data_IF_197271852242
#
_entry.id   IF_197271852242
#
_cell.length_a   1.000
_cell.length_b   1.000
_cell.length_c   1.000
_cell.angle_alpha   90.00
_cell.angle_beta   90.00
_cell.angle_gamma   90.00
#
_symmetry.space_group_name_H-M   'P 1'
#
loop_
_entity.id
_entity.type
_entity.pdbx_description
1 polymer ?
#
# COMPACT_ATOMS: atom_id res chain seq x y z
N UNK A 1 34.91 33.70 26.31
CA UNK A 1 33.47 33.31 26.30
C UNK A 1 33.29 32.15 25.38
N UNK A 2 33.71 31.34 25.49
CA UNK A 2 33.28 30.28 24.09
C UNK A 2 32.26 29.50 23.80
N UNK A 3 31.39 29.20 22.64
CA UNK A 3 31.13 28.65 22.09
C UNK A 3 29.62 27.67 22.07
N UNK A 4 28.65 28.09 21.49
CA UNK A 4 28.28 27.36 20.29
C UNK A 4 27.71 25.77 20.42
N UNK A 5 26.57 25.57 20.65
CA UNK A 5 25.90 24.81 20.68
C UNK A 5 26.01 23.55 19.29
N UNK A 6 26.36 22.97 19.17
CA UNK A 6 25.42 21.43 18.03
C UNK A 6 24.74 20.65 19.07
N UNK A 7 23.42 20.35 18.61
CA UNK A 7 23.05 19.51 17.93
C UNK A 7 23.39 18.18 17.72
N UNK A 8 23.17 17.89 19.14
CA UNK A 8 23.65 16.14 18.98
C UNK A 8 21.98 15.25 19.80
N UNK A 9 21.40 15.18 18.84
CA UNK A 9 19.89 14.16 18.77
C UNK A 9 19.89 13.77 17.35
N UNK A 10 20.80 13.74 16.43
CA UNK A 10 21.11 13.17 15.33
C UNK A 10 21.51 11.13 15.79
N UNK A 11 21.00 10.61 16.27
CA UNK A 11 21.11 8.64 16.05
C UNK A 11 20.05 8.48 17.32
N UNK A 12 18.79 7.71 16.28
CA UNK A 12 18.58 6.58 17.07
C UNK A 12 17.17 5.97 16.63
N UNK A 13 17.91 5.22 15.58
CA UNK A 13 16.92 3.95 14.84
C UNK A 13 15.41 4.11 14.40
N UNK A 14 15.16 4.26 12.60
CA UNK A 14 15.28 3.15 12.14
C UNK A 14 15.57 3.76 10.40
N UNK A 15 17.13 3.12 9.86
CA UNK A 15 16.63 3.44 8.42
C UNK A 15 16.56 1.69 7.69
N UNK A 16 15.32 2.50 7.42
CA UNK A 16 15.06 1.03 6.44
C UNK A 16 15.52 1.11 5.85
N UNK A 17 17.29 1.29 5.58
CA UNK A 17 17.78 0.83 4.05
C UNK A 17 17.45 -0.21 3.80
N UNK A 18 16.55 -1.42 3.38
CA UNK A 18 16.99 -2.84 2.81
C UNK A 18 16.72 -2.14 1.36
N UNK A 19 17.87 -2.39 0.56
CA UNK A 19 17.82 -2.56 -0.99
C UNK A 19 16.71 -3.45 -0.85
N UNK A 20 15.67 -2.30 -2.36
CA UNK A 20 14.32 -3.41 -3.04
C UNK A 20 14.98 -2.73 -4.67
N UNK A 21 16.09 -3.17 -4.92
CA UNK A 21 16.38 -3.56 -5.93
C UNK A 21 16.75 -4.82 -6.11
N UNK A 22 16.11 -5.47 -6.67
CA UNK A 22 16.14 -6.89 -6.74
C UNK A 22 14.25 -7.49 -6.81
N UNK A 23 14.38 -8.15 -7.59
CA UNK A 23 13.07 -9.32 -8.08
C UNK A 23 11.60 -9.04 -7.99
N UNK A 24 11.32 -8.10 -8.51
CA UNK A 24 9.86 -8.54 -9.07
C UNK A 24 9.83 -10.06 -9.84
N UNK A 25 9.16 -11.14 -9.59
CA UNK A 25 9.64 -12.79 -10.02
C UNK A 25 9.09 -12.47 -11.21
N UNK A 26 10.26 -12.07 -12.13
CA UNK A 26 10.30 -12.68 -13.84
C UNK A 26 9.72 -14.32 -14.26
N UNK A 27 8.29 -14.01 -13.76
CA UNK A 27 8.31 -14.98 -14.74
C UNK A 27 8.03 -16.49 -14.13
N UNK A 28 6.97 -17.37 -14.83
CA UNK A 28 6.56 -18.45 -14.56
C UNK A 28 7.76 -19.47 -14.43
N UNK A 29 7.50 -19.62 -13.12
CA UNK A 29 8.13 -20.98 -12.49
C UNK A 29 6.80 -21.66 -11.18
N UNK A 30 6.59 -22.62 -12.02
CA UNK A 30 5.34 -23.52 -11.08
C UNK A 30 6.30 -24.67 -9.41
N UNK A 31 7.24 -23.70 -9.19
CA UNK A 31 7.65 -23.74 -7.82
C UNK A 31 6.35 -22.90 -6.83
N UNK A 32 5.34 -23.79 -6.10
CA UNK A 32 4.65 -23.65 -5.15
C UNK A 32 5.03 -22.17 -4.65
N UNK A 33 4.94 -21.24 -5.08
CA UNK A 33 4.82 -19.64 -4.01
C UNK A 33 3.96 -20.31 -2.75
N UNK A 34 4.27 -20.21 -1.78
CA UNK A 34 3.91 -20.27 -0.50
C UNK A 34 3.61 -18.82 0.06
N UNK A 35 2.65 -18.11 0.29
CA UNK A 35 2.55 -16.80 1.04
C UNK A 35 2.67 -17.00 2.35
N UNK A 36 3.74 -16.14 2.77
CA UNK A 36 3.91 -16.11 4.03
C UNK A 36 3.64 -14.68 4.74
N UNK A 37 2.18 -14.27 5.44
CA UNK A 37 1.63 -13.63 5.77
C UNK A 37 1.72 -12.75 7.13
N UNK A 38 2.61 -14.06 7.75
CA UNK A 38 3.24 -14.12 9.70
C UNK A 38 3.67 -12.64 9.81
N UNK A 39 4.69 -12.23 8.99
CA UNK A 39 5.00 -11.33 8.53
C UNK A 39 5.37 -10.38 7.97
N UNK A 40 5.57 -8.81 8.38
CA UNK A 40 5.73 -7.94 8.15
C UNK A 40 6.40 -7.88 6.33
N UNK A 41 7.53 -8.57 6.32
CA UNK A 41 8.07 -8.44 4.98
C UNK A 41 7.70 -9.74 4.09
N UNK A 42 6.94 -10.62 4.74
CA UNK A 42 6.15 -11.67 3.89
C UNK A 42 4.80 -10.94 3.32
N UNK A 43 3.63 -10.03 4.02
CA UNK A 43 3.34 -9.38 3.40
C UNK A 43 3.41 -8.33 2.32
N UNK A 44 4.76 -7.67 2.54
CA UNK A 44 4.89 -6.59 1.30
C UNK A 44 5.11 -7.91 0.08
N UNK A 45 5.92 -9.34 0.55
CA UNK A 45 6.12 -9.68 -0.71
C UNK A 45 4.83 -10.30 -1.48
N UNK A 46 3.42 -10.55 -0.52
CA UNK A 46 2.71 -11.34 -0.59
C UNK A 46 1.43 -10.21 -2.00
N UNK A 47 2.11 -8.67 -1.23
CA UNK A 47 1.03 -7.47 -1.22
C UNK A 47 1.92 -6.74 -2.89
N UNK A 48 2.88 -7.10 -2.68
CA UNK A 48 3.93 -6.78 -4.47
C UNK A 48 3.79 -8.40 -5.47
N UNK A 49 3.71 -9.12 -5.19
CA UNK A 49 2.89 -10.63 -6.12
C UNK A 49 1.81 -10.06 -6.38
N UNK A 50 0.58 -9.89 -5.83
CA UNK A 50 -0.84 -9.76 -6.13
C UNK A 50 -0.80 -8.67 -6.58
N UNK A 51 -0.12 -7.24 -6.96
CA UNK A 51 -0.28 -6.30 -7.96
C UNK A 51 0.62 -6.55 -9.13
N UNK A 52 2.08 -7.25 -8.93
CA UNK A 52 2.52 -7.25 -10.09
C UNK A 52 1.93 -8.38 -11.15
N UNK A 53 1.48 -9.78 -10.36
CA UNK A 53 1.18 -10.61 -11.31
C UNK A 53 -0.35 -10.38 -11.59
N UNK A 54 -0.73 -9.34 -11.10
CA UNK A 54 -2.29 -9.42 -10.94
C UNK A 54 -3.22 -10.55 -10.84
N UNK A 55 -2.74 -11.70 -9.21
CA UNK A 55 -3.22 -12.67 -8.83
C UNK A 55 -4.81 -12.11 -7.53
N UNK A 56 -6.02 -12.68 -7.51
CA UNK A 56 -6.70 -11.62 -7.01
C UNK A 56 -6.67 -12.76 -5.42
N UNK A 57 -6.48 -14.18 -5.68
CA UNK A 57 -6.64 -15.04 -4.52
C UNK A 57 -5.06 -14.46 -3.67
N UNK A 58 -3.86 -13.90 -4.09
CA UNK A 58 -3.31 -13.18 -3.43
C UNK A 58 -3.39 -11.89 -2.67
N UNK A 59 -4.58 -11.31 -3.57
CA UNK A 59 -5.38 -9.82 -2.80
C UNK A 59 -5.94 -10.14 -1.87
N UNK A 60 -6.60 -10.99 -1.78
CA UNK A 60 -7.94 -11.75 -0.86
C UNK A 60 -7.00 -11.68 0.50
N UNK A 61 -5.57 -12.18 0.33
CA UNK A 61 -4.52 -13.14 1.60
C UNK A 61 -4.50 -11.65 2.91
N UNK A 62 -4.26 -10.99 1.87
CA UNK A 62 -3.16 -9.40 2.35
C UNK A 62 -4.21 -8.80 2.54
N UNK A 63 -5.38 -8.22 1.84
CA UNK A 63 -6.62 -6.86 2.34
C UNK A 63 -7.15 -7.37 3.62
N UNK A 64 -7.43 -6.44 4.28
CA UNK A 64 -8.14 -6.06 6.08
C UNK A 64 -10.12 -6.35 5.45
N UNK A 65 -9.88 -7.37 6.24
CA UNK A 65 -11.92 -8.18 5.96
C UNK A 65 -12.68 -6.64 5.39
N UNK A 66 -12.39 -6.26 6.36
CA UNK A 66 -13.97 -5.13 6.01
C UNK A 66 -13.65 -4.30 4.89
N UNK A 67 -12.31 -3.91 4.55
CA UNK A 67 -12.27 -3.77 3.01
C UNK A 67 -12.23 -4.33 1.71
N UNK A 68 -12.43 -5.59 2.43
CA UNK A 68 -11.73 -6.88 1.11
C UNK A 68 -13.33 -6.87 0.04
N UNK A 69 -14.25 -6.39 -0.18
CA UNK A 69 -15.10 -6.31 -1.64
C UNK A 69 -14.80 -5.22 -1.91
N UNK A 70 -14.61 -4.01 -1.43
CA UNK A 70 -14.24 -2.79 -2.06
C UNK A 70 -12.81 -2.38 -3.05
N UNK A 71 -11.78 -3.40 -1.83
CA UNK A 71 -10.56 -3.11 -2.59
C UNK A 71 -10.51 -4.28 -4.17
N UNK A 72 -10.98 -5.44 -3.41
CA UNK A 72 -11.25 -6.53 -4.84
C UNK A 72 -11.64 -5.75 -6.15
N UNK A 73 -13.10 -4.98 -5.82
CA UNK A 73 -13.66 -4.88 -6.88
C UNK A 73 -12.87 -3.98 -7.91
N UNK A 74 -12.45 -2.82 -7.05
CA UNK A 74 -11.23 -1.98 -7.85
C UNK A 74 -10.34 -2.49 -8.35
N UNK A 75 -9.63 -3.68 -7.83
CA UNK A 75 -8.43 -4.81 -7.98
C UNK A 75 -9.12 -5.09 -9.59
N UNK A 76 -10.21 -5.77 -9.50
CA UNK A 76 -10.96 -6.54 -10.93
C UNK A 76 -11.43 -5.70 -11.98
N UNK A 77 -11.61 -4.42 -11.83
CA UNK A 77 -12.04 -3.11 -12.83
C UNK A 77 -10.24 -2.97 -13.11
N UNK A 78 -9.27 -2.10 -12.50
CA UNK A 78 -8.31 -2.02 -12.72
C UNK A 78 -7.00 -3.65 -13.71
N UNK A 79 -7.84 -4.20 -13.50
CA UNK A 79 -6.70 -5.62 -13.94
C UNK A 79 -7.21 -5.74 -15.21
N UNK A 80 -8.76 -6.07 -15.28
CA UNK A 80 -9.40 -5.91 -16.84
C UNK A 80 -9.49 -4.75 -17.21
N UNK A 81 -8.85 -3.95 -17.37
CA UNK A 81 -7.97 -2.44 -18.12
C UNK A 81 -6.47 -2.94 -18.49
N UNK A 82 -5.83 -3.33 -17.07
CA UNK A 82 -4.26 -3.25 -17.20
C UNK A 82 -4.08 -4.18 -18.34
N UNK A 83 -4.73 -5.58 -18.40
CA UNK A 83 -4.58 -6.47 -19.04
C UNK A 83 -4.83 -6.19 -21.19
N UNK A 84 -6.06 -6.01 -21.23
CA UNK A 84 -6.38 -4.98 -22.68
C UNK A 84 -5.25 -4.10 -22.70
N UNK A 85 -4.30 -3.47 -21.83
CA UNK A 85 -3.10 -2.64 -22.64
C UNK A 85 -2.16 -3.16 -22.28
N UNK A 86 -2.17 -4.03 -21.93
CA UNK A 86 -0.42 -4.62 -21.74
C UNK A 86 0.46 -3.97 -20.79
N UNK A 87 -0.12 -3.47 -19.53
CA UNK A 87 -0.14 -2.44 -18.77
C UNK A 87 0.63 -3.60 -17.13
N UNK A 88 1.69 -3.59 -17.02
CA UNK A 88 2.00 -4.32 -15.36
C UNK A 88 2.46 -3.37 -14.45
N UNK A 89 2.89 -3.85 -13.47
CA UNK A 89 3.18 -2.27 -12.16
C UNK A 89 4.85 -2.94 -11.51
N UNK A 90 5.91 -1.97 -11.56
CA UNK A 90 6.79 -2.23 -10.67
C UNK A 90 6.85 -1.29 -9.56
N UNK A 91 6.70 -1.96 -8.22
CA UNK A 91 6.22 -1.10 -7.01
C UNK A 91 7.81 -0.53 -6.25
N UNK A 92 7.90 0.32 -5.62
CA UNK A 92 8.98 1.06 -4.56
C UNK A 92 8.40 0.96 -3.54
N UNK A 93 8.82 0.66 -2.38
CA UNK A 93 8.27 1.12 -1.00
C UNK A 93 9.34 1.92 -0.43
N UNK A 94 8.85 3.06 0.37
CA UNK A 94 9.60 4.56 0.56
C UNK A 94 8.75 4.60 2.30
N UNK A 95 9.91 5.27 2.69
CA UNK A 95 9.21 6.32 4.35
C UNK A 95 8.43 5.37 5.45
N UNK A 96 8.87 3.80 5.81
CA UNK A 96 8.54 2.81 6.91
C UNK A 96 8.48 4.09 7.87
N UNK A 97 6.81 4.13 8.53
CA UNK A 97 6.65 4.47 9.77
C UNK A 97 6.40 2.87 10.44
N UNK A 98 6.69 2.21 11.30
CA UNK A 98 6.38 1.33 12.28
C UNK A 98 6.73 1.48 13.35
N UNK A 99 5.56 0.48 13.94
CA UNK A 99 5.11 0.47 15.69
C UNK A 99 5.16 -1.33 15.47
N UNK A 100 4.99 -1.67 16.67
CA UNK A 100 4.91 -3.31 17.00
C UNK A 100 4.00 -4.12 15.83
N UNK A 101 2.90 -3.36 15.70
CA UNK A 101 1.57 -3.95 15.27
C UNK A 101 1.00 -3.67 13.82
N UNK A 102 1.93 -2.36 13.71
CA UNK A 102 1.35 -1.69 12.33
C UNK A 102 2.54 -1.04 12.08
N UNK A 103 2.56 -0.76 10.39
CA UNK A 103 3.80 -0.08 9.35
C UNK A 103 3.20 0.51 8.75
N UNK A 104 3.25 1.91 8.17
CA UNK A 104 2.66 2.94 6.89
C UNK A 104 3.97 2.90 5.66
N UNK A 105 3.77 2.84 4.89
CA UNK A 105 4.94 2.81 4.11
C UNK A 105 4.41 3.78 2.67
N UNK A 106 4.88 4.35 1.98
CA UNK A 106 4.71 5.35 1.11
C UNK A 106 5.24 4.10 -0.17
N UNK A 107 4.20 4.20 -1.14
CA UNK A 107 4.54 2.89 -2.51
C UNK A 107 4.62 3.70 -3.81
N UNK A 108 5.16 3.76 -4.33
CA UNK A 108 5.54 4.07 -5.86
C UNK A 108 5.07 3.17 -6.92
N UNK A 109 4.51 3.42 -7.91
CA UNK A 109 3.62 2.26 -8.73
C UNK A 109 4.35 3.08 -10.23
N UNK A 110 5.12 2.11 -10.33
CA UNK A 110 5.71 2.55 -12.34
C UNK A 110 4.86 1.90 -12.83
N UNK A 111 4.08 2.44 -13.48
CA UNK A 111 3.18 2.13 -15.36
C UNK A 111 4.50 1.24 -15.60
N UNK A 112 4.59 0.17 -16.15
CA UNK A 112 5.04 -0.66 -17.50
C UNK A 112 3.90 -0.86 -18.57
N UNK A 113 4.68 -0.09 -19.75
CA UNK A 113 3.78 -0.97 -20.67
C UNK A 113 5.24 -1.58 -21.76
N UNK A 114 4.56 -3.04 -22.44
CA UNK A 114 5.29 -3.69 -22.65
C UNK A 114 7.45 -3.65 -21.79
N UNK A 115 6.80 -3.68 -21.05
CA UNK A 115 8.50 -3.88 -19.84
C UNK A 115 8.96 -1.89 -19.50
N UNK A 116 8.21 -1.02 -20.48
CA UNK A 116 9.22 0.20 -20.07
C UNK A 116 8.16 1.19 -19.54
N UNK A 117 8.59 2.30 -18.99
CA UNK A 117 7.47 3.07 -18.34
C UNK A 117 6.65 3.95 -19.08
N UNK A 118 5.72 4.04 -18.89
CA UNK A 118 4.43 4.75 -19.36
C UNK A 118 3.71 5.50 -18.15
N UNK A 119 4.14 6.90 -18.86
CA UNK A 119 4.06 7.76 -18.17
C UNK A 119 4.60 7.95 -16.52
N UNK A 120 4.21 8.78 -15.78
CA UNK A 120 4.86 9.24 -14.49
C UNK A 120 4.62 8.10 -13.10
N UNK A 121 5.31 8.28 -12.17
CA UNK A 121 4.47 7.02 -11.23
C UNK A 121 3.28 7.87 -10.35
N UNK A 122 2.66 6.56 -10.36
CA UNK A 122 1.70 7.23 -8.88
C UNK A 122 1.84 6.28 -7.84
N UNK A 123 1.69 7.46 -6.65
CA UNK A 123 1.63 7.42 -5.25
C UNK A 123 1.06 7.00 -4.56
N UNK A 124 1.06 6.07 -3.61
CA UNK A 124 -0.08 6.12 -2.58
C UNK A 124 0.83 5.44 -1.08
N UNK A 125 0.12 5.75 0.00
CA UNK A 125 0.42 5.07 1.28
C UNK A 125 -0.58 4.13 1.74
N UNK A 126 0.16 3.09 2.12
CA UNK A 126 -0.47 1.87 2.48
C UNK A 126 0.16 1.36 3.50
N UNK A 127 -1.24 0.91 4.43
CA UNK A 127 -1.00 0.79 5.89
C UNK A 127 -1.00 -0.32 6.26
N UNK A 128 -0.31 -1.09 6.93
CA UNK A 128 -0.10 -2.55 7.12
C UNK A 128 -0.39 -2.57 8.21
N UNK A 129 -1.19 -3.76 8.99
CA UNK A 129 -1.34 -4.19 10.52
C UNK A 129 -1.81 -5.76 10.63
N UNK A 130 -1.06 -6.01 11.97
CA UNK A 130 -1.00 -7.32 12.10
C UNK A 130 -2.50 -6.93 13.15
N UNK A 131 -3.03 -8.04 12.29
CA UNK A 131 -4.39 -8.98 13.07
C UNK A 131 -4.29 -9.69 14.11
N UNK A 132 -5.73 -10.47 14.91
CA UNK A 132 -5.71 -10.40 16.57
C UNK A 132 -5.04 -12.41 16.03
N UNK A 133 -5.01 -12.60 14.59
CA UNK A 133 -4.96 -14.42 14.66
C UNK A 133 -3.25 -14.29 13.97
N UNK A 134 -2.63 -13.07 14.08
CA UNK A 134 -1.41 -13.04 13.76
C UNK A 134 -0.83 -13.07 12.48
N UNK A 135 -1.42 -12.48 11.42
CA UNK A 135 -1.17 -12.32 10.08
C UNK A 135 -1.22 -10.68 10.01
N UNK A 136 -0.66 -10.10 8.66
CA UNK A 136 -0.37 -8.69 9.03
C UNK A 136 -1.53 -8.77 7.39
N UNK A 137 -2.04 -7.99 7.63
CA UNK A 137 -2.97 -7.13 6.20
C UNK A 137 -2.76 -5.81 6.36
N UNK A 138 -3.29 -5.38 5.17
CA UNK A 138 -3.30 -4.32 4.16
C UNK A 138 -4.65 -3.33 3.88
N UNK A 139 -4.00 -1.99 4.27
CA UNK A 139 -5.19 -0.72 3.74
C UNK A 139 -4.61 -0.01 3.25
N UNK A 140 -5.93 0.80 2.04
CA UNK A 140 -4.57 1.97 1.58
C UNK A 140 -5.49 2.94 1.98
N UNK A 141 -4.43 3.71 2.14
CA UNK A 141 -4.31 5.36 2.65
C UNK A 141 -4.10 6.29 1.22
N UNK A 142 -5.20 7.11 1.42
CA UNK A 142 -4.92 7.76 -0.02
C UNK A 142 -3.93 9.07 0.44
N UNK A 143 -3.81 9.75 1.38
CA UNK A 143 -2.77 10.61 2.23
C UNK A 143 -1.72 10.23 3.13
N UNK A 144 -0.64 11.26 3.59
CA UNK A 144 0.14 10.36 4.92
C UNK A 144 -0.70 10.83 6.25
N UNK A 145 -1.17 11.93 5.62
CA UNK A 145 -2.21 12.12 6.99
C UNK A 145 -3.21 11.37 7.58
N UNK A 146 -3.94 10.57 6.38
CA UNK A 146 -4.63 9.57 6.22
C UNK A 146 -4.20 8.20 7.05
N UNK A 147 -2.95 7.95 6.50
CA UNK A 147 -2.03 6.77 7.01
C UNK A 147 -1.34 6.69 8.32
N UNK A 148 -1.27 8.25 8.80
CA UNK A 148 -1.09 8.42 10.36
C UNK A 148 -2.02 7.95 10.87
N UNK A 149 -3.42 8.88 10.78
CA UNK A 149 -4.53 8.67 11.37
C UNK A 149 -5.11 7.07 11.61
N UNK A 150 -4.96 6.38 10.37
CA UNK A 150 -5.03 4.84 10.53
C UNK A 150 -4.28 3.92 11.86
N UNK A 151 -2.74 4.83 11.77
CA UNK A 151 -2.06 3.95 12.03
C UNK A 151 -1.99 4.14 14.06
N UNK A 152 -2.96 5.62 14.11
CA UNK A 152 -3.15 5.71 15.52
C UNK A 152 -4.41 5.39 16.14
N UNK A 153 -5.33 3.99 15.34
CA UNK A 153 -6.73 3.26 15.43
C UNK A 153 -7.37 4.49 15.21
N UNK A 154 -7.63 5.42 14.44
CA UNK A 154 -8.42 6.18 14.12
C UNK A 154 -9.29 5.62 13.01
N UNK A 155 -10.07 5.15 12.69
CA UNK A 155 -10.93 4.54 11.96
C UNK A 155 -10.97 5.49 10.08
N UNK A 156 -10.27 4.83 9.22
CA UNK A 156 -10.41 5.59 8.10
C UNK A 156 -11.84 6.46 7.85
N UNK A 157 -12.05 7.32 7.39
CA UNK A 157 -13.14 8.14 7.03
C UNK A 157 -13.82 7.21 6.12
N UNK A 158 -15.25 7.21 6.17
CA UNK A 158 -16.05 6.01 5.78
C UNK A 158 -15.92 7.07 4.07
N UNK A 159 -15.88 6.62 2.88
CA UNK A 159 -16.33 6.77 2.15
C UNK A 159 -17.81 7.93 1.82
N UNK A 160 -17.74 9.43 2.84
CA UNK A 160 -18.57 9.75 3.29
C UNK A 160 -19.06 10.52 1.90
N UNK A 161 -20.41 10.14 1.46
CA UNK A 161 -20.76 10.65 0.21
C UNK A 161 -20.87 11.99 0.48
N UNK A 162 -20.51 13.16 -0.04
CA UNK A 162 -20.50 14.42 -0.11
C UNK A 162 -22.26 14.82 -0.21
N UNK A 163 -22.39 15.21 1.81
CA UNK A 163 -23.39 15.38 2.08
C UNK A 163 -24.19 16.58 1.08
N UNK A 164 -25.53 15.69 0.37
CA UNK A 164 -26.17 16.42 -0.67
C UNK A 164 -26.01 17.71 -0.53
N UNK A 165 -26.22 17.97 -1.37
CA UNK A 165 -26.75 19.46 -2.00
C UNK A 165 -28.08 19.79 -1.62
N UNK A 166 -28.54 20.41 -0.37
CA UNK A 166 -29.49 20.77 0.10
C UNK A 166 -30.19 21.64 -0.86
N UNK A 167 -31.60 21.08 -2.08
CA UNK A 167 -32.03 21.71 -2.50
C UNK A 167 -32.81 22.83 -2.27
N UNK A 168 -32.44 23.97 -3.13
CA UNK A 168 -33.12 25.30 -3.18
C UNK A 168 -34.55 24.94 -2.67
N UNK A 169 -35.13 25.42 -1.12
CA UNK A 169 -36.73 25.31 -1.51
C UNK A 169 -37.33 26.56 -2.30
N UNK A 170 -37.55 25.97 -2.96
CA UNK A 170 -38.99 26.60 -3.59
C UNK A 170 -39.91 27.67 -2.64
N UNK A 171 -39.71 28.31 -2.64
CA UNK A 171 -40.65 29.34 -1.96
C UNK A 171 -41.85 29.91 -3.47
N UNK A 172 -42.90 28.97 -3.29
CA UNK A 172 -44.28 29.62 -3.76
C UNK A 172 -45.23 30.45 -2.65
#
# INVERSE_FOLDING_TARGET
>A
MTRLLPLLLVLSGLLLAACSDGNTPAGNGDDKYIPDVSTADGAIDVYSRAIATRNLSLAEMIVLDDEREAVLADFRKNFAQAEKQGITFKLKFLDAQKNEDQFASKVIYNRLKNGEPDGEPEQSWIVFIKTDDGRWKYSRARSRELAARMMNGGNPPGNETPAGNEEPASND
#
